data_IF_140727918733
#
_entry.id   IF_140727918733
#
_cell.length_a   1.000
_cell.length_b   1.000
_cell.length_c   1.000
_cell.angle_alpha   90.00
_cell.angle_beta   90.00
_cell.angle_gamma   90.00
#
_symmetry.space_group_name_H-M   'P 1'
#
loop_
_entity.id
_entity.type
_entity.pdbx_description
1 polymer ?
#
# COMPACT_ATOMS: atom_id res chain seq x y z
N UNK A 1 9.66 29.78 -57.08
CA UNK A 1 10.26 28.52 -56.31
C UNK A 1 10.31 29.84 -55.04
N UNK A 2 9.33 29.53 -53.88
CA UNK A 2 9.68 30.75 -52.66
C UNK A 2 9.55 29.34 -51.34
N UNK A 3 10.80 29.12 -50.61
CA UNK A 3 10.43 28.54 -49.36
C UNK A 3 9.23 29.07 -48.53
N UNK A 4 8.28 27.62 -48.12
CA UNK A 4 7.53 27.80 -46.99
C UNK A 4 8.50 27.39 -45.58
N UNK A 5 9.10 28.00 -45.25
CA UNK A 5 9.83 28.55 -43.92
C UNK A 5 8.08 27.94 -42.82
N UNK A 6 8.12 26.68 -42.42
CA UNK A 6 7.53 26.77 -41.53
C UNK A 6 8.17 26.38 -40.05
N UNK A 7 7.76 27.47 -39.22
CA UNK A 7 8.62 27.31 -37.97
C UNK A 7 8.18 26.76 -37.25
N UNK A 8 8.70 25.56 -36.36
CA UNK A 8 8.55 24.71 -36.36
C UNK A 8 7.75 25.36 -34.42
N UNK A 9 6.21 24.36 -34.58
CA UNK A 9 4.95 24.84 -33.88
C UNK A 9 5.56 24.63 -32.72
N UNK A 10 6.18 25.58 -31.65
CA UNK A 10 6.34 25.65 -30.28
C UNK A 10 5.44 24.47 -29.33
N UNK A 11 5.48 23.36 -29.34
CA UNK A 11 4.81 22.53 -28.90
C UNK A 11 4.35 23.12 -27.00
N UNK A 12 3.30 23.73 -27.35
CA UNK A 12 2.50 24.18 -25.62
C UNK A 12 2.79 22.94 -24.66
N UNK A 13 3.53 23.04 -23.67
CA UNK A 13 3.54 21.83 -22.42
C UNK A 13 2.06 22.11 -21.55
N UNK A 14 1.65 21.49 -21.20
CA UNK A 14 0.45 21.18 -20.61
C UNK A 14 -0.17 22.12 -20.19
N UNK A 15 0.89 22.02 -18.39
CA UNK A 15 1.34 23.33 -18.00
C UNK A 15 0.60 24.62 -18.35
N UNK A 16 1.20 24.58 -19.23
CA UNK A 16 0.89 26.46 -20.31
C UNK A 16 0.13 26.48 -20.96
N UNK A 17 -0.50 25.18 -21.42
CA UNK A 17 -1.66 25.25 -21.95
C UNK A 17 -3.00 25.12 -20.70
N UNK A 18 -2.97 25.21 -19.34
CA UNK A 18 -3.68 24.75 -18.61
C UNK A 18 -4.12 26.13 -17.98
N UNK A 19 -2.51 27.10 -17.80
CA UNK A 19 -2.44 28.05 -17.16
C UNK A 19 -3.55 29.52 -18.54
N UNK A 20 -3.18 28.90 -19.71
CA UNK A 20 -4.32 30.38 -20.62
C UNK A 20 -5.80 30.15 -20.37
N UNK A 21 -6.15 28.96 -19.73
CA UNK A 21 -7.38 28.66 -19.42
C UNK A 21 -8.02 29.77 -18.98
N UNK A 22 -9.60 30.14 -19.19
CA UNK A 22 -9.87 31.67 -18.88
C UNK A 22 -10.61 30.78 -17.41
N UNK A 23 -10.66 31.98 -16.49
CA UNK A 23 -10.97 31.51 -14.67
C UNK A 23 -12.89 31.80 -14.94
N UNK A 24 -13.66 30.56 -15.50
CA UNK A 24 -15.11 30.75 -15.41
C UNK A 24 -15.44 30.24 -14.09
N UNK A 25 -15.49 30.82 -13.47
CA UNK A 25 -16.51 30.66 -12.48
C UNK A 25 -17.93 30.31 -12.26
N UNK A 26 -18.18 29.77 -12.30
CA UNK A 26 -19.81 28.60 -12.20
C UNK A 26 -21.07 29.63 -11.60
N UNK A 27 -22.16 29.94 -12.05
CA UNK A 27 -23.18 30.61 -11.52
C UNK A 27 -23.51 30.28 -10.69
N UNK A 28 -23.41 28.81 -9.88
CA UNK A 28 -23.32 27.98 -8.41
C UNK A 28 -22.37 27.41 -7.84
N UNK A 29 -21.32 27.80 -6.74
CA UNK A 29 -20.54 26.97 -6.09
C UNK A 29 -20.97 25.52 -5.68
N UNK A 30 -20.25 24.85 -6.10
CA UNK A 30 -20.50 23.21 -5.87
C UNK A 30 -19.89 22.72 -4.56
N UNK A 31 -19.58 23.54 -3.46
CA UNK A 31 -18.94 24.19 -2.50
C UNK A 31 -19.67 23.29 -1.31
N UNK A 32 -21.33 24.28 -1.16
CA UNK A 32 -21.71 23.79 -0.04
C UNK A 32 -22.84 22.13 -0.49
N UNK A 33 -22.96 21.48 -1.94
CA UNK A 33 -23.16 20.53 -1.75
C UNK A 33 -21.81 19.50 -0.97
N UNK A 34 -21.05 20.09 -1.71
CA UNK A 34 -19.79 19.27 -0.87
C UNK A 34 -19.59 18.76 0.58
N UNK A 35 -19.49 20.10 1.23
CA UNK A 35 -19.54 20.50 2.73
C UNK A 35 -20.93 19.68 2.92
N UNK A 36 -22.01 19.54 2.87
CA UNK A 36 -22.69 18.78 2.89
C UNK A 36 -22.71 17.46 3.42
N UNK A 37 -22.16 16.86 2.27
CA UNK A 37 -21.94 15.43 1.67
C UNK A 37 -21.08 14.68 2.89
N UNK A 38 -19.62 15.94 3.09
CA UNK A 38 -18.25 15.62 3.80
C UNK A 38 -19.70 15.27 5.43
N UNK A 39 -19.94 16.60 5.86
CA UNK A 39 -20.99 16.18 7.13
C UNK A 39 -21.87 15.02 7.25
N UNK A 40 -22.49 15.24 6.61
CA UNK A 40 -23.39 14.16 6.32
C UNK A 40 -22.30 12.40 6.38
N UNK A 41 -21.10 12.64 6.18
CA UNK A 41 -20.58 11.26 6.34
C UNK A 41 -20.05 11.18 7.79
N UNK A 42 -19.98 11.99 8.15
CA UNK A 42 -19.43 12.37 9.81
C UNK A 42 -20.37 12.19 10.78
N UNK A 43 -21.65 12.51 10.10
CA UNK A 43 -22.45 12.28 11.44
C UNK A 43 -23.77 10.88 11.14
N UNK A 44 -22.82 10.24 10.65
CA UNK A 44 -23.15 8.74 10.52
C UNK A 44 -22.73 8.06 11.89
N UNK A 45 -23.58 7.58 12.71
CA UNK A 45 -23.75 7.15 14.08
C UNK A 45 -22.83 5.99 13.90
N UNK A 46 -21.77 5.92 14.62
CA UNK A 46 -20.78 4.99 14.64
C UNK A 46 -21.49 3.75 15.81
N UNK A 47 -22.50 3.33 15.47
CA UNK A 47 -23.29 2.46 16.78
C UNK A 47 -22.38 1.39 17.04
N UNK A 48 -22.58 0.61 18.35
CA UNK A 48 -21.80 -0.23 19.17
C UNK A 48 -22.06 -1.39 18.20
N UNK A 49 -21.31 -1.73 17.12
CA UNK A 49 -21.35 -2.82 16.85
C UNK A 49 -19.96 -4.14 16.22
N UNK A 50 -18.82 -3.36 16.84
CA UNK A 50 -18.09 -3.83 17.75
C UNK A 50 -17.41 -5.37 18.12
N UNK A 51 -18.49 -5.86 19.23
CA UNK A 51 -18.12 -7.03 19.99
C UNK A 51 -18.27 -8.66 19.30
N UNK A 52 -19.11 -7.98 18.11
CA UNK A 52 -19.60 -9.32 17.30
C UNK A 52 -19.06 -9.87 16.13
N UNK A 53 -18.11 -8.28 15.28
CA UNK A 53 -16.64 -8.48 14.57
C UNK A 53 -15.69 -9.43 14.41
N UNK A 54 -15.10 -9.10 16.37
CA UNK A 54 -14.00 -10.40 16.67
C UNK A 54 -14.40 -11.34 16.95
N UNK A 55 -15.77 -11.65 16.92
CA UNK A 55 -16.13 -13.44 16.75
C UNK A 55 -16.07 -13.95 15.58
N UNK A 56 -16.20 -12.90 14.56
CA UNK A 56 -16.60 -13.73 13.28
C UNK A 56 -15.24 -13.81 12.87
N UNK A 57 -14.06 -12.86 12.78
CA UNK A 57 -12.93 -13.19 12.56
C UNK A 57 -12.02 -14.11 13.02
N UNK A 58 -12.51 -14.60 14.49
CA UNK A 58 -11.94 -15.95 15.25
C UNK A 58 -12.35 -16.86 14.49
N UNK A 59 -13.37 -16.84 13.83
CA UNK A 59 -13.75 -18.60 13.22
C UNK A 59 -13.64 -18.44 11.91
N UNK A 60 -13.18 -17.46 11.25
CA UNK A 60 -12.67 -17.46 9.86
C UNK A 60 -11.03 -17.85 10.33
N UNK A 61 -10.37 -17.31 10.98
CA UNK A 61 -8.78 -18.02 11.22
C UNK A 61 -8.83 -19.39 11.54
N UNK A 62 -9.97 -19.60 12.55
CA UNK A 62 -9.81 -21.21 12.42
C UNK A 62 -10.38 -22.11 11.64
N UNK A 63 -11.26 -21.47 10.62
CA UNK A 63 -11.67 -22.34 9.30
C UNK A 63 -10.54 -22.41 8.50
N UNK A 64 -9.49 -21.04 8.55
CA UNK A 64 -8.31 -21.22 7.03
C UNK A 64 -7.31 -22.37 8.28
N UNK A 65 -7.03 -22.58 9.55
CA UNK A 65 -6.31 -23.18 9.71
C UNK A 65 -6.51 -24.97 9.76
N UNK A 66 -7.82 -24.81 9.19
CA UNK A 66 -8.03 -26.60 8.79
C UNK A 66 -7.76 -27.36 7.64
N UNK A 67 -7.93 -26.04 7.03
CA UNK A 67 -7.77 -26.32 5.15
C UNK A 67 -6.11 -25.99 4.49
N UNK A 68 -5.11 -25.24 5.17
CA UNK A 68 -3.76 -25.46 5.15
C UNK A 68 -3.49 -27.36 4.97
N UNK A 69 -2.53 -27.32 4.43
CA UNK A 69 -1.84 -28.97 3.99
C UNK A 69 -0.92 -28.79 5.57
N UNK A 70 -1.25 -29.89 6.39
CA UNK A 70 -0.38 -30.36 7.32
C UNK A 70 0.79 -31.09 6.73
N UNK A 71 1.99 -30.43 6.40
CA UNK A 71 3.13 -31.73 5.73
C UNK A 71 3.87 -32.67 7.26
N UNK A 72 3.02 -33.50 7.02
CA UNK A 72 3.61 -34.86 8.25
C UNK A 72 5.02 -34.78 8.37
N UNK A 73 5.36 -35.04 9.49
CA UNK A 73 6.76 -35.06 9.99
C UNK A 73 6.59 -36.39 9.81
N UNK A 74 7.09 -37.34 9.24
CA UNK A 74 7.36 -38.41 9.20
C UNK A 74 8.79 -38.88 10.13
N UNK A 75 9.09 -39.68 10.97
CA UNK A 75 10.56 -39.93 11.38
C UNK A 75 11.79 -40.53 10.52
N UNK A 76 12.52 -40.19 10.91
CA UNK A 76 13.63 -40.83 10.41
C UNK A 76 14.12 -42.70 10.15
N UNK A 77 13.82 -42.99 8.96
CA UNK A 77 14.05 -44.34 8.93
C UNK A 77 14.87 -44.49 7.90
N UNK A 78 16.47 -44.66 8.20
CA UNK A 78 17.55 -45.37 7.97
C UNK A 78 17.28 -46.11 6.40
N UNK A 79 17.79 -45.07 5.00
CA UNK A 79 17.86 -45.64 4.12
C UNK A 79 18.60 -44.91 2.71
N UNK A 80 19.50 -45.06 2.88
CA UNK A 80 20.46 -44.74 1.62
C UNK A 80 20.33 -44.57 0.66
N UNK A 81 19.31 -42.94 0.11
CA UNK A 81 19.17 -42.33 -1.26
C UNK A 81 19.87 -41.42 -1.04
N UNK A 82 20.85 -40.48 -1.55
CA UNK A 82 21.37 -39.48 -2.44
C UNK A 82 20.08 -38.75 -2.91
N UNK A 83 19.45 -37.88 -1.96
CA UNK A 83 18.62 -37.05 -1.76
C UNK A 83 19.28 -35.85 -2.02
N UNK A 84 18.79 -35.40 -3.40
CA UNK A 84 19.24 -34.09 -3.97
C UNK A 84 18.35 -33.35 -3.00
N UNK A 85 19.28 -32.53 -2.05
CA UNK A 85 18.69 -31.70 -1.13
C UNK A 85 18.26 -30.42 -2.15
N UNK A 86 16.81 -29.85 -1.63
CA UNK A 86 16.51 -28.52 -2.14
C UNK A 86 17.63 -27.85 -2.42
N UNK A 87 17.32 -27.13 -3.22
CA UNK A 87 18.49 -26.17 -3.17
C UNK A 87 18.12 -24.73 -2.32
N UNK A 88 18.81 -24.81 -1.59
CA UNK A 88 18.57 -23.85 0.01
C UNK A 88 17.86 -22.30 -0.50
N UNK A 89 18.85 -21.84 -1.39
CA UNK A 89 18.50 -20.53 -2.15
C UNK A 89 16.95 -20.59 -2.48
N UNK A 90 16.59 -20.97 -3.57
CA UNK A 90 15.06 -21.21 -3.56
C UNK A 90 14.08 -21.43 -2.71
N UNK A 91 14.25 -22.72 -2.03
CA UNK A 91 13.74 -22.47 -0.88
C UNK A 91 13.38 -21.43 -0.23
N UNK A 92 14.48 -20.51 0.22
CA UNK A 92 14.58 -18.83 1.02
C UNK A 92 13.81 -18.09 0.77
N UNK A 93 14.16 -17.89 -0.99
CA UNK A 93 13.34 -16.93 -1.66
C UNK A 93 11.97 -16.95 -1.90
N UNK A 94 11.32 -18.71 -1.71
CA UNK A 94 9.87 -18.95 -1.98
C UNK A 94 9.10 -18.31 -0.19
N UNK A 95 9.70 -18.96 0.75
CA UNK A 95 9.96 -18.01 1.75
C UNK A 95 9.42 -16.35 2.07
N UNK A 96 10.22 -15.46 1.63
CA UNK A 96 10.36 -14.22 1.84
C UNK A 96 9.30 -13.55 0.62
N UNK A 97 8.84 -14.28 -0.49
CA UNK A 97 7.70 -14.20 -1.48
C UNK A 97 6.50 -14.57 0.05
N UNK A 98 5.59 -15.22 0.35
CA UNK A 98 5.24 -16.11 1.18
C UNK A 98 4.99 -15.01 2.48
N UNK A 99 6.06 -14.72 2.94
CA UNK A 99 5.72 -12.96 3.61
C UNK A 99 5.12 -12.36 3.26
N UNK A 100 5.94 -11.79 2.38
CA UNK A 100 5.85 -10.73 1.69
C UNK A 100 4.29 -10.41 1.26
N UNK A 101 3.57 -11.49 0.58
CA UNK A 101 2.14 -11.45 0.16
C UNK A 101 1.62 -11.53 1.30
N UNK A 102 2.13 -12.13 2.58
CA UNK A 102 0.94 -12.10 4.09
C UNK A 102 1.04 -10.62 4.82
N UNK A 103 2.28 -9.37 4.32
CA UNK A 103 2.45 -8.12 5.15
C UNK A 103 1.33 -7.45 3.83
N UNK A 104 1.46 -7.71 2.74
CA UNK A 104 0.34 -7.11 1.45
C UNK A 104 -0.71 -7.26 2.21
N UNK A 105 -1.17 -8.14 2.18
CA UNK A 105 -2.76 -8.67 2.69
C UNK A 105 -3.13 -8.23 3.78
N UNK A 106 -2.13 -8.15 5.00
CA UNK A 106 -2.12 -6.99 6.21
C UNK A 106 -2.57 -5.84 5.89
N UNK A 107 -2.01 -5.17 5.31
CA UNK A 107 -1.09 -3.81 4.89
C UNK A 107 -2.65 -3.21 4.54
N UNK A 108 -3.66 -4.05 3.17
CA UNK A 108 -4.71 -3.84 2.49
C UNK A 108 -5.48 -3.72 3.52
N UNK A 109 -5.77 -4.51 4.74
CA UNK A 109 -6.70 -4.67 5.87
C UNK A 109 -6.77 -2.97 6.27
N UNK A 110 -5.75 -2.98 6.52
CA UNK A 110 -5.37 -1.24 7.69
C UNK A 110 -5.36 -0.03 6.84
N UNK A 111 -5.08 -0.14 5.40
CA UNK A 111 -5.40 1.03 4.38
C UNK A 111 -6.97 1.16 4.39
N UNK A 112 -7.67 0.30 4.06
CA UNK A 112 -9.20 0.60 4.46
C UNK A 112 -10.02 1.35 4.91
N UNK A 113 -8.75 1.71 6.34
CA UNK A 113 -9.84 2.67 7.22
C UNK A 113 -8.81 3.51 7.65
N UNK A 114 -7.75 4.38 6.34
CA UNK A 114 -7.24 5.61 6.41
C UNK A 114 -8.22 7.17 6.74
N UNK A 115 -8.32 7.88 7.64
CA UNK A 115 -8.40 8.82 7.95
C UNK A 115 -7.06 9.69 9.08
N UNK A 116 -5.90 9.34 8.33
CA UNK A 116 -4.61 9.95 8.72
C UNK A 116 -4.37 11.66 8.76
N UNK A 117 -3.19 11.76 9.20
CA UNK A 117 -2.87 13.63 9.00
C UNK A 117 -1.85 13.33 7.89
N UNK A 118 -2.22 14.61 6.81
CA UNK A 118 -1.36 14.72 6.19
C UNK A 118 -0.14 14.27 6.21
N UNK A 119 1.04 13.95 7.10
CA UNK A 119 2.04 13.80 7.12
C UNK A 119 2.21 12.73 6.91
N UNK A 120 1.25 11.44 7.66
CA UNK A 120 1.47 10.10 7.66
C UNK A 120 1.42 10.09 6.56
N UNK A 121 0.26 10.11 5.36
CA UNK A 121 -0.07 10.34 4.35
C UNK A 121 1.07 10.30 3.00
N UNK A 122 1.91 11.56 3.13
CA UNK A 122 3.55 11.81 2.72
C UNK A 122 4.63 10.88 2.82
N UNK A 123 4.18 10.41 3.87
CA UNK A 123 5.21 8.81 4.29
C UNK A 123 4.59 7.81 3.89
N UNK A 124 3.45 7.08 3.78
CA UNK A 124 2.99 6.31 3.34
C UNK A 124 2.95 6.18 1.56
N UNK A 125 2.89 7.31 0.96
CA UNK A 125 3.53 7.99 -0.49
C UNK A 125 4.95 7.30 -1.34
N UNK A 126 6.19 7.65 0.22
CA UNK A 126 7.25 7.25 0.25
C UNK A 126 8.02 5.76 0.23
N UNK A 127 6.85 5.12 1.02
CA UNK A 127 6.71 3.21 1.28
C UNK A 127 6.06 2.89 0.16
N UNK A 128 5.13 3.55 -0.82
CA UNK A 128 4.62 3.05 -2.15
C UNK A 128 5.63 2.90 -2.96
N UNK A 129 6.44 4.47 -3.31
CA UNK A 129 7.15 4.48 -3.95
C UNK A 129 8.52 3.57 -4.30
N UNK A 130 9.12 3.32 -3.23
CA UNK A 130 10.21 2.88 -2.69
C UNK A 130 9.96 0.94 -3.28
N UNK A 131 8.16 0.79 -3.27
CA UNK A 131 8.53 -0.62 -3.25
C UNK A 131 7.79 -0.56 -4.48
N UNK A 132 7.69 0.43 -5.31
CA UNK A 132 7.24 0.28 -6.65
C UNK A 132 9.36 0.52 -7.57
N UNK A 133 10.01 1.16 -7.00
CA UNK A 133 11.30 0.76 -7.37
C UNK A 133 11.50 -0.63 -7.02
N UNK A 134 11.18 -1.24 -6.17
CA UNK A 134 11.81 -2.51 -5.63
C UNK A 134 11.21 -3.63 -6.22
N UNK A 135 9.50 -3.31 -6.86
CA UNK A 135 9.17 -4.61 -7.56
C UNK A 135 9.74 -4.28 -9.08
N UNK A 136 9.80 -2.79 -9.64
CA UNK A 136 11.09 -2.81 -11.11
C UNK A 136 12.14 -3.77 -11.13
N UNK A 137 12.99 -3.39 -10.19
CA UNK A 137 14.30 -4.44 -10.13
C UNK A 137 13.65 -5.48 -10.37
N UNK A 138 12.90 -6.29 -9.46
CA UNK A 138 12.28 -7.58 -9.08
C UNK A 138 11.87 -8.30 -10.89
N UNK A 139 10.87 -7.17 -11.28
CA UNK A 139 10.80 -7.35 -12.89
C UNK A 139 12.16 -7.60 -13.54
N UNK A 140 13.04 -7.01 -13.35
CA UNK A 140 14.18 -7.45 -14.70
C UNK A 140 14.50 -9.05 -14.29
N UNK A 141 14.42 -9.12 -15.52
CA UNK A 141 15.26 -11.00 -15.48
C UNK A 141 16.56 -10.62 -15.52
N UNK A 142 17.28 -10.16 -15.67
CA UNK A 142 18.94 -9.79 -15.73
C UNK A 142 19.56 -10.00 -13.95
N UNK A 143 18.91 -9.97 -13.05
CA UNK A 143 19.25 -10.09 -11.74
C UNK A 143 19.42 -11.90 -11.25
N UNK A 144 20.63 -11.64 -10.93
CA UNK A 144 21.08 -13.30 -10.73
C UNK A 144 20.43 -14.05 -9.07
N UNK A 145 20.48 -14.70 -9.20
CA UNK A 145 19.79 -15.64 -7.77
C UNK A 145 19.53 -15.17 -6.26
N UNK A 146 21.18 -14.63 -5.92
CA UNK A 146 21.43 -13.56 -5.30
C UNK A 146 20.88 -12.61 -4.61
N UNK A 147 21.09 -12.00 -5.91
CA UNK A 147 20.74 -10.29 -5.95
C UNK A 147 19.24 -10.37 -5.65
N UNK A 148 18.33 -11.12 -6.64
CA UNK A 148 16.93 -11.42 -6.28
C UNK A 148 16.56 -11.86 -4.86
N UNK A 149 16.98 -12.78 -4.10
CA UNK A 149 17.02 -12.69 -2.70
C UNK A 149 17.44 -11.63 -2.15
N UNK A 150 18.35 -11.09 -1.96
CA UNK A 150 18.81 -9.68 -2.22
C UNK A 150 17.28 -8.73 -2.11
N UNK A 151 16.90 -8.24 -3.06
CA UNK A 151 15.95 -7.57 -3.65
C UNK A 151 14.41 -8.06 -2.89
N UNK A 152 13.88 -9.32 -1.91
CA UNK A 152 13.42 -9.96 -1.65
C UNK A 152 13.32 -9.37 -0.64
N UNK A 153 14.31 -9.78 0.02
CA UNK A 153 14.24 -8.93 1.34
C UNK A 153 14.22 -8.12 1.99
N UNK A 154 15.29 -6.69 1.21
CA UNK A 154 14.78 -5.65 1.20
C UNK A 154 13.12 -5.61 1.19
N UNK A 155 12.21 -5.80 -0.03
CA UNK A 155 10.85 -5.74 -0.27
C UNK A 155 10.28 -5.78 0.94
N UNK A 156 10.53 -7.14 1.67
CA UNK A 156 9.55 -7.25 3.39
C UNK A 156 10.32 -6.71 4.37
N UNK A 157 11.56 -5.91 4.40
CA UNK A 157 11.84 -4.93 5.47
C UNK A 157 11.18 -3.71 5.22
N UNK A 158 11.09 -3.22 4.28
CA UNK A 158 9.97 -2.09 3.52
C UNK A 158 8.73 -2.16 3.97
N UNK A 159 7.81 -3.59 3.55
CA UNK A 159 6.75 -4.01 4.58
C UNK A 159 6.50 -4.21 5.34
N UNK A 160 7.35 -4.53 6.86
CA UNK A 160 7.63 -4.61 7.82
C UNK A 160 7.59 -3.27 8.45
N UNK A 161 8.06 -2.56 7.94
CA UNK A 161 8.42 -0.67 8.19
C UNK A 161 7.23 -0.09 7.60
N UNK A 162 6.06 -0.33 6.92
CA UNK A 162 5.51 0.65 6.34
C UNK A 162 4.03 -0.20 7.41
N UNK A 163 4.32 -1.22 7.20
CA UNK A 163 2.96 -1.96 8.65
C UNK A 163 3.08 -1.74 10.15
N UNK A 164 4.21 -0.74 10.62
CA UNK A 164 4.66 -0.63 11.81
C UNK A 164 4.00 1.13 11.47
N UNK A 165 4.59 1.36 10.61
CA UNK A 165 3.71 3.22 10.91
C UNK A 165 2.22 3.34 10.61
N UNK A 166 1.70 2.20 10.13
CA UNK A 166 0.16 2.07 10.07
C UNK A 166 -0.43 1.97 11.29
N UNK A 167 0.43 0.68 11.90
CA UNK A 167 0.12 0.69 13.27
C UNK A 167 0.06 1.87 14.30
N UNK A 168 1.15 2.53 13.94
CA UNK A 168 1.26 3.89 14.98
C UNK A 168 0.13 4.72 14.39
N UNK A 169 -0.25 4.70 13.27
CA UNK A 169 -1.21 5.75 12.80
C UNK A 169 -2.37 5.68 13.18
N UNK A 170 -3.07 4.03 13.20
CA UNK A 170 -4.17 3.48 13.54
C UNK A 170 -4.10 3.99 14.83
N UNK A 171 -3.46 3.68 15.93
CA UNK A 171 -3.43 3.99 17.51
C UNK A 171 -3.90 5.51 17.98
N UNK A 172 -2.87 6.16 16.97
CA UNK A 172 -3.19 7.86 17.25
C UNK A 172 -4.66 7.70 17.16
N UNK A 173 -4.96 7.87 15.70
CA UNK A 173 -6.46 7.73 15.04
C UNK A 173 -7.22 7.71 16.52
N UNK A 174 -7.39 6.39 16.86
CA UNK A 174 -8.06 5.44 18.05
C UNK A 174 -7.77 6.20 19.41
N UNK A 175 -6.79 7.15 20.01
CA UNK A 175 -6.56 7.89 20.79
C UNK A 175 -7.14 9.80 20.88
N UNK A 176 -7.90 9.60 19.33
CA UNK A 176 -8.60 11.08 19.06
C UNK A 176 -7.44 12.07 19.02
N UNK A 177 -6.82 11.82 18.68
CA UNK A 177 -6.07 13.12 18.48
C UNK A 177 -6.41 14.07 17.16
N UNK A 178 -7.85 15.25 17.47
CA UNK A 178 -7.41 16.29 16.54
C UNK A 178 -6.50 17.42 16.80
N UNK A 179 -5.18 16.76 16.70
CA UNK A 179 -4.16 17.81 16.41
C UNK A 179 -3.60 18.30 15.32
N UNK A 180 -4.58 18.26 14.29
CA UNK A 180 -3.93 18.99 12.88
C UNK A 180 -5.12 19.69 11.84
N UNK A 181 -5.71 20.31 12.82
CA UNK A 181 -6.78 21.49 12.51
C UNK A 181 -6.55 23.08 12.56
N UNK A 182 -5.47 23.18 13.23
CA UNK A 182 -5.68 24.63 13.92
C UNK A 182 -4.27 25.32 13.67
N UNK A 183 -3.77 24.81 12.81
CA UNK A 183 -2.30 25.89 11.97
C UNK A 183 -2.43 25.83 10.57
N UNK A 184 -3.24 26.78 9.74
CA UNK A 184 -2.68 28.04 8.94
C UNK A 184 -4.01 28.71 8.76
N UNK A 185 -4.20 29.77 9.29
CA UNK A 185 -4.99 30.86 9.02
C UNK A 185 -4.32 32.03 9.52
N UNK A 186 -3.14 32.54 9.10
CA UNK A 186 -2.51 33.56 8.90
C UNK A 186 -1.84 33.56 7.52
N UNK A 187 -2.24 34.42 6.42
CA UNK A 187 -2.47 35.90 6.60
C UNK A 187 -3.28 36.32 5.38
#
# INVERSE_FOLDING_TARGET
>A
MPDDARLPERELTVAEAFARLPLETPDRSAWPVLAARLAATEDRPRGPRWPFALAAAAAAVLALALVLPREPTLPAGDGGTTATLPDSGAANIDALMAESAQLEAMLATLSDNELGSASALLLSLEFEDRLRELDAALASPEAGEEQRAALWRQRVAVLRDYAALQGTAQWVAVQGGHYDGALVATF
#
